data_IF_286950566486
#
_entry.id   IF_286950566486
#
_cell.length_a   1.000
_cell.length_b   1.000
_cell.length_c   1.000
_cell.angle_alpha   90.00
_cell.angle_beta   90.00
_cell.angle_gamma   90.00
#
_symmetry.space_group_name_H-M   'P 1'
#
loop_
_entity.id
_entity.type
_entity.pdbx_description
1 polymer ?
#
# COMPACT_ATOMS: atom_id res chain seq x y z
N UNK A 1 -5.44 -6.78 -44.86
CA UNK A 1 -4.47 -8.19 -44.41
C UNK A 1 -3.39 -7.68 -43.97
N UNK A 2 -3.27 -6.40 -43.00
CA UNK A 2 -1.83 -6.23 -42.40
C UNK A 2 -1.51 -5.06 -41.86
N UNK A 3 -2.46 -6.06 -40.15
CA UNK A 3 -2.56 -5.53 -39.19
C UNK A 3 -1.77 -6.15 -38.04
N UNK A 4 -1.60 -7.62 -38.25
CA UNK A 4 -0.89 -8.19 -37.70
C UNK A 4 0.78 -8.81 -37.54
N UNK A 5 1.41 -8.04 -38.06
CA UNK A 5 2.73 -8.35 -38.10
C UNK A 5 3.21 -7.18 -37.27
N UNK A 6 2.90 -5.98 -37.18
CA UNK A 6 3.50 -4.48 -36.16
C UNK A 6 3.80 -5.20 -35.13
N UNK A 7 2.19 -5.58 -34.11
CA UNK A 7 1.91 -5.92 -32.65
C UNK A 7 2.97 -7.12 -32.41
N UNK A 8 2.60 -8.38 -33.26
CA UNK A 8 3.84 -9.24 -33.23
C UNK A 8 5.54 -8.82 -32.68
N UNK A 9 5.68 -8.20 -33.95
CA UNK A 9 7.08 -7.55 -33.96
C UNK A 9 7.31 -6.78 -32.89
N UNK A 10 6.33 -5.86 -32.11
CA UNK A 10 6.43 -5.42 -30.92
C UNK A 10 6.65 -6.30 -29.38
N UNK A 11 5.63 -7.15 -30.18
CA UNK A 11 5.68 -8.40 -28.52
C UNK A 11 7.30 -9.11 -28.54
N UNK A 12 7.20 -9.25 -29.42
CA UNK A 12 8.80 -10.08 -29.73
C UNK A 12 9.85 -9.16 -29.11
N UNK A 13 9.71 -8.21 -29.59
CA UNK A 13 11.24 -7.02 -29.16
C UNK A 13 10.69 -6.69 -27.65
N UNK A 14 9.45 -6.80 -26.75
CA UNK A 14 9.21 -6.69 -25.66
C UNK A 14 9.89 -8.00 -24.57
N UNK A 15 9.87 -9.35 -25.45
CA UNK A 15 10.50 -10.45 -25.21
C UNK A 15 11.90 -10.48 -24.83
N UNK A 16 12.01 -10.10 -25.85
CA UNK A 16 14.05 -9.83 -26.37
C UNK A 16 14.69 -8.87 -25.49
N UNK A 17 14.21 -7.76 -25.15
CA UNK A 17 14.63 -6.91 -24.12
C UNK A 17 14.44 -7.21 -22.80
N UNK A 18 12.93 -7.84 -22.19
CA UNK A 18 12.99 -8.39 -20.81
C UNK A 18 14.02 -9.65 -21.08
N UNK A 19 14.50 -10.28 -21.99
CA UNK A 19 15.41 -11.95 -21.37
C UNK A 19 16.75 -10.60 -21.44
N UNK A 20 17.15 -9.54 -21.97
CA UNK A 20 18.49 -9.19 -22.22
C UNK A 20 18.58 -9.10 -20.62
N UNK A 21 17.34 -7.70 -20.40
CA UNK A 21 17.54 -7.56 -19.37
C UNK A 21 17.81 -8.66 -18.29
N UNK A 22 17.57 -9.38 -18.11
CA UNK A 22 17.53 -10.63 -16.80
C UNK A 22 18.72 -10.70 -16.85
N UNK A 23 19.59 -9.82 -15.18
CA UNK A 23 20.42 -10.38 -14.78
C UNK A 23 20.07 -11.68 -14.27
N UNK A 24 21.44 -12.48 -14.76
CA UNK A 24 21.58 -13.90 -14.14
C UNK A 24 21.75 -13.83 -13.18
N UNK A 25 20.91 -15.12 -12.28
CA UNK A 25 20.91 -14.55 -10.59
C UNK A 25 22.28 -16.12 -9.90
N UNK A 26 22.68 -15.52 -9.61
CA UNK A 26 24.61 -16.07 -9.01
C UNK A 26 23.78 -17.44 -8.45
N UNK A 27 22.42 -16.91 -7.91
CA UNK A 27 21.73 -18.31 -6.35
C UNK A 27 20.21 -18.25 -7.23
N UNK A 28 19.91 -19.02 -7.19
CA UNK A 28 18.12 -19.62 -7.17
C UNK A 28 17.63 -19.24 -5.65
N UNK A 29 18.05 -19.67 -4.34
CA UNK A 29 17.92 -18.88 -3.37
C UNK A 29 19.33 -18.68 -2.84
N UNK A 30 19.49 -17.57 -1.93
CA UNK A 30 20.36 -17.37 -1.48
C UNK A 30 21.02 -18.16 -0.25
N UNK A 31 22.23 -18.94 0.01
CA UNK A 31 22.31 -19.84 1.00
C UNK A 31 22.59 -19.21 2.23
N UNK A 32 22.01 -17.94 2.68
CA UNK A 32 22.15 -17.54 4.17
C UNK A 32 20.49 -17.94 4.52
N UNK A 33 19.29 -17.87 3.10
CA UNK A 33 18.19 -17.86 3.15
C UNK A 33 17.71 -19.08 3.52
N UNK A 34 18.58 -20.47 2.74
CA UNK A 34 17.87 -21.60 2.43
C UNK A 34 18.65 -22.55 3.85
N UNK A 35 19.95 -21.80 4.41
CA UNK A 35 20.00 -22.06 5.97
C UNK A 35 19.25 -21.94 7.01
N UNK A 36 18.89 -20.89 7.04
CA UNK A 36 17.68 -20.11 7.80
C UNK A 36 16.53 -20.29 7.46
N UNK A 37 15.59 -21.24 6.39
CA UNK A 37 14.57 -21.89 6.54
C UNK A 37 13.63 -21.86 7.56
N UNK A 38 14.47 -22.43 8.76
CA UNK A 38 13.66 -23.21 9.85
C UNK A 38 12.74 -21.78 10.65
N UNK A 39 13.78 -20.67 10.16
CA UNK A 39 13.79 -19.37 11.28
C UNK A 39 12.21 -18.71 10.92
N UNK A 40 11.93 -19.24 9.76
CA UNK A 40 10.79 -18.49 8.77
C UNK A 40 9.69 -18.53 9.46
N UNK A 41 8.69 -20.15 9.87
CA UNK A 41 7.93 -20.36 10.34
C UNK A 41 7.71 -19.87 12.37
N UNK A 42 9.14 -19.68 12.52
CA UNK A 42 9.46 -19.75 14.32
C UNK A 42 9.41 -18.42 14.38
N UNK A 43 9.79 -17.46 13.32
CA UNK A 43 9.19 -15.81 14.18
C UNK A 43 8.03 -15.43 13.65
N UNK A 44 7.18 -15.79 12.64
CA UNK A 44 6.30 -15.74 12.86
C UNK A 44 4.65 -16.11 13.76
N UNK A 45 5.06 -17.40 14.27
CA UNK A 45 4.93 -18.42 15.22
C UNK A 45 4.82 -17.92 16.54
N UNK A 46 6.12 -17.61 16.99
CA UNK A 46 6.63 -16.83 17.90
C UNK A 46 5.94 -15.20 18.34
N UNK A 47 6.27 -14.21 17.25
CA UNK A 47 5.10 -13.61 17.23
C UNK A 47 3.87 -13.31 17.61
N UNK A 48 3.15 -14.42 16.83
CA UNK A 48 1.78 -14.13 17.24
C UNK A 48 1.39 -15.15 18.51
N UNK A 49 2.20 -15.64 19.01
CA UNK A 49 2.16 -16.14 20.51
C UNK A 49 2.59 -14.73 21.85
N UNK A 50 3.05 -13.80 21.18
CA UNK A 50 3.99 -12.49 22.31
C UNK A 50 2.42 -11.69 22.64
N UNK A 51 2.41 -11.17 24.04
CA UNK A 51 1.44 -10.32 24.21
C UNK A 51 1.14 -9.64 23.49
N UNK A 52 -0.18 -8.95 23.54
CA UNK A 52 -0.58 -8.19 22.81
C UNK A 52 -0.14 -6.62 22.52
N UNK A 53 0.91 -5.63 23.53
CA UNK A 53 2.09 -4.95 23.87
C UNK A 53 2.94 -5.08 23.08
N UNK A 54 3.33 -6.24 23.33
CA UNK A 54 4.30 -6.49 21.56
C UNK A 54 4.06 -6.87 20.29
N UNK A 55 2.76 -7.05 20.48
CA UNK A 55 2.73 -7.03 18.95
C UNK A 55 2.37 -6.17 18.36
N UNK A 56 1.24 -5.11 18.97
CA UNK A 56 1.40 -3.19 18.92
C UNK A 56 2.49 -2.47 18.90
N UNK A 57 3.30 -2.90 19.49
CA UNK A 57 5.04 -2.40 19.16
C UNK A 57 5.67 -2.97 17.81
N UNK A 58 5.42 -3.80 17.07
CA UNK A 58 5.53 -4.50 15.96
C UNK A 58 5.31 -4.20 15.05
N UNK A 59 3.90 -4.34 14.86
CA UNK A 59 2.62 -4.22 13.88
C UNK A 59 1.82 -3.43 13.78
N UNK A 60 1.76 -2.54 14.88
CA UNK A 60 0.77 -1.24 15.39
C UNK A 60 -0.53 -1.51 15.13
N UNK A 61 -0.50 -2.63 15.74
CA UNK A 61 -2.22 -3.56 15.17
C UNK A 61 -2.53 -4.59 16.59
N UNK A 62 -3.52 -4.63 16.96
CA UNK A 62 -3.84 -5.76 18.16
C UNK A 62 -4.05 -7.21 17.42
N UNK A 63 -4.12 -7.92 18.17
CA UNK A 63 -3.72 -9.53 17.81
C UNK A 63 -5.38 -9.54 17.26
N UNK A 64 -6.15 -8.83 17.96
CA UNK A 64 -7.99 -9.22 17.06
C UNK A 64 -8.22 -8.19 16.30
N UNK A 65 -7.73 -7.01 16.29
CA UNK A 65 -7.34 -6.52 14.40
C UNK A 65 -6.61 -7.58 13.32
N UNK A 66 -5.72 -7.90 13.39
CA UNK A 66 -4.85 -8.72 12.75
C UNK A 66 -5.73 -10.06 12.43
N UNK A 67 -6.14 -10.69 13.61
CA UNK A 67 -7.52 -11.72 12.76
C UNK A 67 -8.28 -11.83 12.60
N UNK A 68 -8.88 -10.55 12.42
CA UNK A 68 -10.13 -10.02 11.81
C UNK A 68 -9.46 -9.62 10.51
N UNK A 69 -8.44 -9.10 10.16
CA UNK A 69 -7.98 -8.42 9.07
C UNK A 69 -7.92 -9.46 8.26
N UNK A 70 -7.07 -10.90 8.98
CA UNK A 70 -6.95 -12.27 8.13
C UNK A 70 -7.96 -12.43 7.72
N UNK A 71 -9.25 -13.10 8.13
CA UNK A 71 -10.32 -13.17 7.63
C UNK A 71 -10.44 -12.26 6.64
N UNK A 72 -10.82 -11.02 6.79
CA UNK A 72 -11.26 -10.51 5.34
C UNK A 72 -10.42 -10.57 4.30
N UNK A 73 -8.97 -10.92 4.27
CA UNK A 73 -8.03 -11.17 3.18
C UNK A 73 -7.63 -12.48 2.61
N UNK A 74 -7.82 -13.08 3.44
CA UNK A 74 -7.33 -14.73 2.99
C UNK A 74 -8.09 -14.82 2.12
N UNK A 75 -9.50 -14.82 1.72
CA UNK A 75 -10.48 -15.50 0.54
C UNK A 75 -9.76 -14.63 -0.75
N UNK A 76 -9.30 -13.26 -0.58
CA UNK A 76 -8.61 -12.52 -2.05
C UNK A 76 -7.28 -13.39 -2.37
N UNK A 77 -6.55 -14.47 -1.21
CA UNK A 77 -5.04 -14.46 -1.30
C UNK A 77 -5.04 -15.92 -2.09
N UNK A 78 -4.66 -15.69 -3.57
CA UNK A 78 -4.83 -17.01 -4.44
C UNK A 78 -3.38 -17.35 -4.57
N UNK A 79 -3.15 -18.78 -3.82
CA UNK A 79 -1.74 -19.14 -3.33
C UNK A 79 -1.87 -20.65 -3.95
N UNK A 80 -0.64 -21.16 -4.79
CA UNK A 80 -0.44 -22.61 -4.76
C UNK A 80 1.00 -22.85 -4.95
N UNK A 81 1.06 -24.11 -4.39
CA UNK A 81 2.67 -24.65 -4.25
C UNK A 81 2.90 -24.80 -5.67
N UNK A 82 3.97 -24.91 -5.51
CA UNK A 82 4.59 -25.26 -6.97
C UNK A 82 5.76 -26.72 -6.57
N UNK A 83 5.83 -27.67 -7.67
CA UNK A 83 6.85 -28.84 -7.88
C UNK A 83 8.31 -28.03 -7.05
N UNK A 84 8.59 -26.88 -7.34
CA UNK A 84 9.64 -26.55 -7.11
C UNK A 84 10.04 -26.03 -5.39
N UNK A 85 8.68 -25.21 -4.91
CA UNK A 85 8.73 -24.78 -3.22
C UNK A 85 7.48 -24.72 -3.34
N UNK A 86 7.66 -24.47 -1.99
CA UNK A 86 6.27 -24.15 -1.04
C UNK A 86 6.16 -23.01 -1.36
N UNK A 87 4.35 -22.65 -1.32
CA UNK A 87 4.19 -20.89 -1.29
C UNK A 87 4.44 -20.48 -0.16
N UNK A 88 4.62 -18.99 0.04
CA UNK A 88 4.51 -18.16 1.37
C UNK A 88 3.11 -18.17 1.89
N UNK A 89 2.46 -18.87 3.19
CA UNK A 89 0.78 -18.90 4.13
C UNK A 89 0.88 -17.39 3.76
N UNK A 90 -0.36 -17.37 3.35
CA UNK A 90 -1.45 -16.67 3.22
C UNK A 90 -1.33 -15.33 4.68
N UNK A 91 -1.34 -15.34 5.86
CA UNK A 91 -0.77 -14.87 7.09
C UNK A 91 0.55 -14.26 7.16
N UNK A 92 1.90 -15.17 6.67
CA UNK A 92 3.25 -14.81 6.89
C UNK A 92 2.93 -13.65 5.72
N UNK A 93 2.47 -13.77 4.75
CA UNK A 93 2.50 -12.74 3.82
C UNK A 93 1.95 -11.33 3.92
N UNK A 94 0.64 -11.53 4.87
CA UNK A 94 -0.24 -10.08 5.63
C UNK A 94 0.30 -9.88 6.44
N UNK A 95 1.15 -10.69 6.96
CA UNK A 95 2.29 -10.24 8.37
C UNK A 95 3.41 -9.46 8.09
N UNK A 96 4.31 -10.33 7.24
CA UNK A 96 5.03 -9.05 6.65
C UNK A 96 4.79 -8.15 6.12
N UNK A 97 3.54 -7.77 5.12
CA UNK A 97 2.75 -6.65 4.93
C UNK A 97 2.80 -5.38 5.69
N UNK A 98 2.30 -5.81 6.39
CA UNK A 98 1.86 -5.38 7.98
C UNK A 98 2.93 -4.90 8.56
N UNK A 99 4.35 -5.53 8.76
CA UNK A 99 5.80 -5.56 9.17
C UNK A 99 5.87 -3.87 8.94
N UNK A 100 6.30 -4.32 7.19
CA UNK A 100 6.64 -3.10 6.22
C UNK A 100 5.49 -1.80 6.80
N UNK A 101 4.43 -1.64 6.45
CA UNK A 101 3.31 -0.73 6.76
C UNK A 101 3.82 -0.10 8.30
N UNK A 102 3.94 -0.88 9.20
CA UNK A 102 4.15 -0.31 10.65
C UNK A 102 5.30 0.22 11.02
N UNK A 103 6.52 0.14 10.33
CA UNK A 103 7.73 0.57 10.65
C UNK A 103 8.45 0.89 9.61
N UNK A 104 7.93 0.84 8.54
CA UNK A 104 8.81 2.34 7.14
C UNK A 104 10.12 1.42 6.83
N UNK A 105 10.42 0.04 7.75
CA UNK A 105 11.56 -0.18 7.03
C UNK A 105 11.80 -0.85 5.99
N UNK A 106 13.73 -0.99 5.17
CA UNK A 106 13.52 -1.66 3.96
C UNK A 106 13.42 -2.75 3.58
N UNK A 107 12.72 -2.80 1.96
CA UNK A 107 13.06 -4.40 2.37
C UNK A 107 14.11 -5.72 2.26
N UNK A 108 15.54 -4.95 2.28
CA UNK A 108 16.15 -6.10 2.99
C UNK A 108 16.39 -6.28 4.30
N UNK A 109 15.81 -4.89 5.00
CA UNK A 109 15.75 -5.58 7.05
C UNK A 109 14.37 -6.36 6.62
N UNK A 110 13.63 -6.13 6.22
CA UNK A 110 12.04 -7.36 6.12
C UNK A 110 12.70 -8.36 5.66
N UNK A 111 13.46 -9.20 4.85
CA UNK A 111 13.64 -9.83 4.18
C UNK A 111 14.70 -10.73 4.89
N UNK A 112 15.38 -10.11 5.52
CA UNK A 112 16.60 -10.58 6.50
C UNK A 112 15.80 -11.06 8.06
N UNK A 113 15.18 -10.18 8.29
CA UNK A 113 13.77 -10.47 9.79
C UNK A 113 12.97 -11.84 9.07
N UNK A 114 12.11 -11.94 8.27
CA UNK A 114 11.56 -13.34 7.78
C UNK A 114 12.34 -14.08 7.38
N UNK A 115 13.58 -14.09 6.66
CA UNK A 115 14.20 -14.94 5.99
C UNK A 115 13.62 -15.13 4.66
N UNK A 116 13.16 -14.32 3.88
CA UNK A 116 12.68 -14.35 2.43
C UNK A 116 13.52 -13.49 1.81
N UNK A 117 13.53 -13.77 0.30
CA UNK A 117 13.88 -13.64 -0.17
C UNK A 117 13.91 -11.41 -1.19
N UNK A 118 14.88 -10.71 -1.21
CA UNK A 118 13.65 -9.17 -1.28
C UNK A 118 12.87 -8.98 -1.93
N UNK A 119 13.61 -9.98 -3.69
CA UNK A 119 12.08 -9.79 -4.78
C UNK A 119 11.17 -10.25 -4.43
N UNK A 120 10.87 -11.36 -3.17
CA UNK A 120 9.94 -11.83 -2.79
C UNK A 120 9.42 -11.15 -1.74
N UNK A 121 9.65 -10.42 -0.98
CA UNK A 121 9.48 -9.50 0.16
C UNK A 121 8.39 -8.65 -0.69
N UNK A 122 9.40 -7.81 -1.51
CA UNK A 122 8.56 -6.36 -2.43
C UNK A 122 7.81 -7.02 -3.45
N UNK A 123 7.45 -8.37 -3.90
CA UNK A 123 6.25 -8.77 -4.85
C UNK A 123 5.18 -9.01 -3.54
N UNK A 124 5.26 -9.49 -2.35
CA UNK A 124 4.39 -9.72 -1.89
C UNK A 124 3.83 -8.66 -1.20
N UNK A 125 4.54 -7.64 -0.38
CA UNK A 125 4.10 -5.96 -0.21
C UNK A 125 3.49 -5.47 -1.24
N UNK A 126 3.78 -5.43 -2.54
CA UNK A 126 2.51 -5.02 -3.74
C UNK A 126 1.41 -5.34 -4.00
N UNK A 127 1.34 -7.05 -3.91
CA UNK A 127 0.62 -7.46 -3.97
C UNK A 127 -0.68 -7.59 -2.69
N UNK A 128 -0.09 -7.69 -1.62
CA UNK A 128 -1.13 -7.54 -0.40
C UNK A 128 -1.80 -6.12 -0.15
N UNK A 129 -0.19 -5.30 -0.57
CA UNK A 129 -1.07 -3.40 -0.39
C UNK A 129 -2.35 -3.36 -1.21
N UNK A 130 -2.39 -4.18 -2.41
CA UNK A 130 -3.25 -3.98 -3.29
C UNK A 130 -4.60 -4.60 -2.88
N UNK A 131 -4.87 -5.94 -2.71
CA UNK A 131 -5.70 -6.43 -1.92
C UNK A 131 -6.19 -5.78 -0.57
N UNK A 132 -5.55 -5.38 0.11
CA UNK A 132 -6.04 -4.66 1.26
C UNK A 132 -6.60 -3.66 0.73
N UNK A 133 -6.40 -2.69 -0.31
CA UNK A 133 -7.08 -1.96 -0.62
C UNK A 133 -8.49 -2.12 -0.91
N UNK A 134 -7.80 -3.24 -1.95
CA UNK A 134 -9.37 -3.11 -2.78
C UNK A 134 -10.65 -4.11 -1.74
N UNK A 135 -9.91 -4.97 -1.02
CA UNK A 135 -10.99 -5.50 -0.13
C UNK A 135 -11.72 -4.46 1.50
N UNK A 136 -10.78 -3.40 1.66
CA UNK A 136 -11.03 -2.67 3.07
C UNK A 136 -11.92 -1.19 2.43
N UNK A 137 -11.43 -0.47 1.41
CA UNK A 137 -11.63 0.61 1.31
C UNK A 137 -13.38 1.36 1.18
N UNK A 138 -13.67 0.20 0.86
CA UNK A 138 -15.22 0.48 0.70
C UNK A 138 -16.27 -0.02 2.08
N UNK A 139 -15.67 -0.50 2.79
CA UNK A 139 -16.30 -1.18 4.47
C UNK A 139 -15.57 0.28 4.99
N UNK A 140 -14.53 0.70 5.30
CA UNK A 140 -13.83 1.43 6.11
C UNK A 140 -13.88 2.76 5.43
N UNK A 141 -14.02 3.18 4.13
CA UNK A 141 -14.03 4.41 3.53
C UNK A 141 -15.76 4.60 2.69
N UNK A 142 -16.75 4.00 2.98
CA UNK A 142 -17.60 4.40 1.88
C UNK A 142 -17.97 5.91 2.15
N UNK A 143 -18.44 6.23 0.72
CA UNK A 143 -18.51 7.32 0.26
C UNK A 143 -19.61 7.78 0.87
N UNK A 144 -19.57 8.91 2.13
CA UNK A 144 -20.66 9.26 2.80
C UNK A 144 -21.99 10.03 1.95
N UNK A 145 -23.16 9.85 2.90
CA UNK A 145 -24.24 9.82 2.14
C UNK A 145 -24.99 11.20 2.88
N UNK A 146 -25.82 12.04 2.41
CA UNK A 146 -26.44 12.95 2.62
C UNK A 146 -26.64 13.17 4.38
N UNK A 147 -27.04 12.03 5.14
CA UNK A 147 -27.32 12.19 6.37
C UNK A 147 -25.82 11.93 7.27
N UNK A 148 -25.08 11.22 6.82
CA UNK A 148 -23.77 11.45 7.29
C UNK A 148 -22.74 12.22 7.48
N UNK A 149 -23.09 13.17 6.43
CA UNK A 149 -22.71 14.68 6.24
C UNK A 149 -23.47 15.28 6.98
N UNK A 150 -24.20 15.57 7.39
CA UNK A 150 -25.42 16.05 8.58
C UNK A 150 -24.87 15.93 9.59
N UNK A 151 -24.32 14.53 10.03
CA UNK A 151 -23.82 13.92 11.60
C UNK A 151 -22.58 14.64 11.46
N UNK A 152 -21.62 14.66 10.46
CA UNK A 152 -20.41 14.66 10.38
C UNK A 152 -20.30 16.32 10.93
N UNK A 153 -21.38 17.13 9.97
CA UNK A 153 -21.27 18.55 10.02
C UNK A 153 -21.66 19.10 11.58
N UNK A 154 -22.64 18.31 11.72
CA UNK A 154 -23.46 18.88 13.37
C UNK A 154 -22.24 18.43 14.35
N UNK A 155 -21.51 16.89 14.70
CA UNK A 155 -20.39 16.71 15.50
C UNK A 155 -19.51 17.71 15.57
N UNK A 156 -18.34 18.78 14.00
CA UNK A 156 -17.71 19.47 14.46
C UNK A 156 -18.32 21.05 14.72
N UNK A 157 -19.43 21.05 15.01
CA UNK A 157 -20.19 22.30 15.78
C UNK A 157 -20.45 21.90 16.66
N UNK A 158 -20.58 20.70 17.17
CA UNK A 158 -20.82 20.35 19.19
C UNK A 158 -19.34 20.42 19.28
N UNK A 159 -18.38 19.78 19.14
CA UNK A 159 -17.38 19.51 19.10
C UNK A 159 -16.09 20.39 19.57
N UNK A 160 -16.09 21.82 17.83
CA UNK A 160 -14.90 22.24 17.94
C UNK A 160 -15.90 23.78 17.32
N UNK A 161 -17.47 23.90 17.67
CA UNK A 161 -18.23 25.08 17.44
C UNK A 161 -17.97 25.74 16.12
N UNK A 162 -17.41 24.65 14.85
CA UNK A 162 -17.35 24.80 13.09
C UNK A 162 -18.78 24.22 12.66
N UNK A 163 -19.88 25.25 12.29
CA UNK A 163 -21.05 24.80 11.52
C UNK A 163 -20.86 24.14 10.10
N UNK A 164 -21.21 23.69 9.48
CA UNK A 164 -21.30 23.14 8.23
C UNK A 164 -20.30 22.41 7.78
N UNK A 165 -19.03 22.42 8.73
CA UNK A 165 -17.90 21.55 8.49
C UNK A 165 -18.05 20.37 8.03
N UNK A 166 -17.44 19.80 6.77
CA UNK A 166 -18.01 18.44 6.68
C UNK A 166 -16.02 17.57 6.57
N UNK A 167 -15.37 18.01 7.44
CA UNK A 167 -14.48 17.47 7.53
C UNK A 167 -13.18 18.42 7.64
N UNK A 168 -11.67 18.07 8.00
CA UNK A 168 -10.39 18.19 8.31
C UNK A 168 -9.56 17.88 6.65
N UNK A 169 -8.95 18.80 5.93
CA UNK A 169 -8.64 18.45 4.92
C UNK A 169 -6.86 18.80 4.94
N UNK A 170 -6.25 17.74 4.82
CA UNK A 170 -5.15 18.15 4.71
C UNK A 170 -4.10 17.38 3.84
N UNK A 171 -3.02 18.02 3.65
CA UNK A 171 -2.14 17.25 2.48
C UNK A 171 -0.74 17.07 2.78
N UNK A 172 -0.09 16.13 2.22
CA UNK A 172 1.43 15.45 2.84
C UNK A 172 2.09 15.10 1.41
N UNK A 173 3.34 15.61 1.47
CA UNK A 173 4.06 15.02 0.29
C UNK A 173 5.05 13.64 0.81
N UNK A 174 4.85 12.72 0.04
CA UNK A 174 5.30 11.74 -0.11
C UNK A 174 6.36 11.56 -0.80
N UNK A 175 7.44 11.39 -0.26
CA UNK A 175 9.21 11.44 -1.22
C UNK A 175 9.06 10.03 -1.96
N UNK A 176 9.81 10.52 -2.98
CA UNK A 176 9.63 9.34 -3.80
C UNK A 176 11.19 9.64 -4.52
N UNK A 177 11.82 8.58 -4.95
CA UNK A 177 13.04 8.28 -5.99
C UNK A 177 12.46 9.60 -7.62
N UNK A 178 13.30 9.97 -7.80
CA UNK A 178 13.07 10.59 -9.37
C UNK A 178 12.16 9.49 -10.34
N UNK A 179 11.59 8.97 -10.89
CA UNK A 179 10.71 8.90 -11.89
C UNK A 179 11.63 8.78 -13.09
N UNK A 180 12.30 7.60 -13.78
CA UNK A 180 12.08 8.09 -15.30
C UNK A 180 12.14 8.90 -15.80
N UNK A 181 12.34 9.95 -16.70
CA UNK A 181 11.71 10.61 -17.75
C UNK A 181 10.72 11.95 -17.34
N UNK A 182 10.37 12.20 -15.81
CA UNK A 182 10.09 13.00 -15.25
C UNK A 182 9.71 14.29 -15.12
N UNK A 183 11.42 15.05 -15.27
CA UNK A 183 11.51 15.95 -15.16
C UNK A 183 12.12 16.44 -13.68
N UNK A 184 11.48 17.64 -13.57
CA UNK A 184 11.12 18.36 -12.46
C UNK A 184 9.41 18.15 -12.37
N UNK A 185 8.58 17.34 -12.70
CA UNK A 185 7.07 17.17 -12.39
C UNK A 185 6.95 16.90 -10.98
N UNK A 186 7.97 15.99 -10.44
CA UNK A 186 7.98 14.97 -8.97
C UNK A 186 8.44 16.20 -7.77
N UNK A 187 9.42 17.29 -8.75
CA UNK A 187 10.03 18.14 -7.63
C UNK A 187 9.14 19.35 -6.95
N UNK A 188 8.94 19.10 -6.09
CA UNK A 188 8.48 20.18 -4.78
C UNK A 188 9.58 20.94 -4.32
N UNK A 189 9.13 22.42 -4.06
CA UNK A 189 9.31 22.92 -3.72
C UNK A 189 10.74 23.26 -1.91
N UNK A 190 10.33 21.80 -1.68
CA UNK A 190 11.31 21.18 -0.55
C UNK A 190 12.56 20.80 -1.06
N UNK A 191 12.81 20.70 -2.08
CA UNK A 191 13.87 20.39 -2.94
C UNK A 191 13.74 18.69 -2.96
N UNK A 192 12.77 18.27 -2.88
CA UNK A 192 12.38 16.58 -3.77
C UNK A 192 11.78 15.97 -4.11
N UNK A 193 11.92 14.79 -5.02
CA UNK A 193 10.88 14.58 -5.26
C UNK A 193 9.38 13.60 -4.64
N UNK A 194 8.27 13.84 -4.64
CA UNK A 194 7.44 13.66 -3.75
C UNK A 194 5.75 13.27 -4.82
N UNK A 195 5.11 12.29 -4.02
CA UNK A 195 3.80 12.66 -5.19
C UNK A 195 2.56 13.04 -3.83
N UNK A 196 1.75 13.67 -4.23
CA UNK A 196 1.02 14.36 -2.74
C UNK A 196 -0.17 13.30 -2.71
N UNK A 197 -0.62 12.63 -1.48
CA UNK A 197 -1.68 12.33 -0.68
C UNK A 197 -2.47 13.19 0.12
N UNK A 198 -3.53 13.46 -0.46
CA UNK A 198 -4.92 14.69 0.60
C UNK A 198 -5.73 13.52 0.97
N UNK A 199 -6.45 13.74 2.24
CA UNK A 199 -6.84 13.18 3.02
C UNK A 199 -7.96 14.07 3.95
N UNK A 200 -8.92 13.66 3.77
CA UNK A 200 -10.13 14.41 4.73
C UNK A 200 -10.44 13.67 5.68
N UNK A 201 -10.40 13.65 7.22
CA UNK A 201 -11.05 13.05 8.29
C UNK A 201 -12.20 13.63 8.87
N UNK A 202 -12.92 12.90 9.73
CA UNK A 202 -14.49 13.61 10.01
C UNK A 202 -13.47 14.00 11.78
N UNK A 203 -14.58 14.67 12.91
CA UNK A 203 -14.24 15.01 14.32
C UNK A 203 -13.48 13.66 14.92
N UNK A 204 -13.68 12.71 14.48
CA UNK A 204 -13.34 11.61 15.35
C UNK A 204 -11.49 10.78 14.59
N UNK A 205 -11.26 11.66 14.08
CA UNK A 205 -9.80 11.05 13.09
C UNK A 205 -9.94 9.97 12.29
N UNK A 206 -11.57 9.68 12.03
CA UNK A 206 -11.96 8.39 10.86
C UNK A 206 -11.42 9.41 9.65
N UNK A 207 -10.75 8.81 8.33
CA UNK A 207 -10.63 9.32 6.95
C UNK A 207 -11.93 9.20 6.44
N UNK A 208 -12.01 9.85 6.06
CA UNK A 208 -13.87 10.25 4.89
C UNK A 208 -13.49 9.99 3.37
N UNK A 209 -12.40 10.69 3.38
CA UNK A 209 -11.86 10.41 1.72
C UNK A 209 -10.34 10.76 1.55
N UNK A 210 -9.42 9.79 0.76
CA UNK A 210 -8.48 9.59 0.89
C UNK A 210 -8.34 10.07 -0.87
N UNK A 211 -7.54 10.41 -1.11
CA UNK A 211 -6.82 10.90 -2.79
C UNK A 211 -5.11 10.74 -3.11
N UNK A 212 -5.03 9.88 -3.46
CA UNK A 212 -2.86 9.85 -3.73
C UNK A 212 -2.88 9.81 -4.96
N UNK A 213 -1.51 10.12 -5.50
CA UNK A 213 -0.49 10.20 -6.93
C UNK A 213 -0.63 11.32 -8.02
N UNK A 214 -1.23 12.54 -7.05
CA UNK A 214 -0.55 13.72 -7.47
C UNK A 214 0.57 14.36 -7.72
N UNK A 215 1.24 14.73 -8.89
CA UNK A 215 2.35 15.50 -8.72
C UNK A 215 3.04 16.35 -7.81
N UNK A 216 4.27 16.29 -7.37
CA UNK A 216 4.83 16.85 -5.93
C UNK A 216 4.86 18.20 -6.64
N UNK A 217 5.09 18.81 -7.72
CA UNK A 217 4.96 20.28 -8.11
C UNK A 217 4.05 20.76 -7.97
N UNK A 218 2.64 20.24 -7.39
CA UNK A 218 1.27 20.64 -7.33
C UNK A 218 1.24 21.28 -5.67
N UNK A 219 1.30 21.94 -5.52
CA UNK A 219 0.42 22.82 -3.62
C UNK A 219 -0.75 22.25 -3.62
N UNK A 220 -1.11 22.21 -1.89
CA UNK A 220 -2.36 21.29 -1.70
C UNK A 220 -3.26 22.54 -1.98
N UNK A 221 -3.36 23.72 -2.24
CA UNK A 221 -4.47 24.31 -2.69
C UNK A 221 -4.95 24.30 -3.90
N UNK A 222 -3.88 23.86 -4.79
CA UNK A 222 -4.15 23.80 -6.52
C UNK A 222 -5.35 22.63 -6.44
N UNK A 223 -5.32 22.10 -6.11
CA UNK A 223 -5.96 20.23 -6.26
C UNK A 223 -7.43 20.13 -5.98
N UNK A 224 -7.96 21.15 -5.59
CA UNK A 224 -9.33 20.98 -5.10
C UNK A 224 -10.86 21.81 -6.09
N UNK A 225 -9.83 22.48 -7.46
CA UNK A 225 -11.01 23.43 -7.95
C UNK A 225 -11.19 22.41 -9.66
N UNK A 226 -10.42 21.72 -9.74
CA UNK A 226 -10.71 20.90 -11.23
C UNK A 226 -11.76 19.52 -10.93
N UNK A 227 -11.95 19.33 -10.03
CA UNK A 227 -12.79 18.24 -9.84
C UNK A 227 -13.98 18.01 -8.77
N UNK A 228 -14.69 19.03 -8.33
CA UNK A 228 -16.00 19.18 -7.88
C UNK A 228 -16.92 18.76 -9.05
N UNK A 229 -17.78 17.88 -8.44
CA UNK A 229 -18.43 17.56 -9.93
C UNK A 229 -19.64 18.47 -10.35
N UNK A 230 -20.18 18.93 -11.42
CA UNK A 230 -20.49 20.55 -11.92
C UNK A 230 -21.84 20.09 -10.99
N UNK A 231 -22.53 19.52 -10.23
CA UNK A 231 -23.90 18.74 -9.92
C UNK A 231 -23.64 19.62 -8.67
N UNK A 232 -22.90 20.67 -8.12
CA UNK A 232 -22.73 21.89 -7.09
C UNK A 232 -22.52 23.02 -7.26
N UNK A 233 -22.94 23.51 -8.93
CA UNK A 233 -22.70 24.85 -8.95
C UNK A 233 -24.34 25.36 -9.56
N UNK A 234 -25.17 25.59 -7.94
CA UNK A 234 -26.52 26.40 -8.57
C UNK A 234 -26.53 27.18 -6.96
#
# INVERSE_FOLDING_TARGET
MSETSDDETIILYYFYRKQRNRRNRRYWVHPYIERNIKCRLFVAAKELQQTDAKLLSLYRMSKESYTHLVELLVPHIHQRDTHMRECVSAEERILITIRYLATGATFTSISLYFARGDSTVSRIIGEITAIIWDALKDIYMPTPDKNQWKIIAQRFHLLWNLPNCLGALDGKHIRIEKLPNSGSLNFNYKSYHSIVLMACSDTDGLFTYIETGFAGRNSDGSKHCDKMPRQYKD
#
